data_IF_361260186765
#
_entry.id   IF_361260186765
#
_cell.length_a   1.000
_cell.length_b   1.000
_cell.length_c   1.000
_cell.angle_alpha   90.00
_cell.angle_beta   90.00
_cell.angle_gamma   90.00
#
_symmetry.space_group_name_H-M   'P 1'
#
loop_
_entity.id
_entity.type
_entity.pdbx_description
1 polymer ?
#
# COMPACT_ATOMS: atom_id res chain seq x y z
N UNK A 1 -6.84 22.86 -17.58
CA UNK A 1 -6.23 22.64 -16.11
C UNK A 1 -6.68 20.88 -16.08
N UNK A 2 -5.81 20.00 -16.93
CA UNK A 2 -5.76 18.76 -16.68
C UNK A 2 -4.74 18.19 -15.68
N UNK A 3 -4.87 18.27 -14.36
CA UNK A 3 -3.96 18.10 -13.40
C UNK A 3 -4.62 16.62 -12.35
N UNK A 4 -3.84 15.32 -12.92
CA UNK A 4 -3.85 14.42 -12.22
C UNK A 4 -4.22 12.87 -11.94
N UNK A 5 -5.53 13.20 -13.12
CA UNK A 5 -6.13 11.71 -13.17
C UNK A 5 -5.51 11.33 -14.34
N UNK A 6 -4.73 10.58 -14.74
CA UNK A 6 -4.17 9.75 -15.52
C UNK A 6 -3.16 8.93 -15.73
N UNK A 7 -2.96 7.94 -14.81
CA UNK A 7 -2.11 7.33 -14.60
C UNK A 7 -2.82 6.64 -13.05
N UNK A 8 -3.01 5.35 -13.48
CA UNK A 8 -3.31 4.11 -12.09
C UNK A 8 -2.35 4.43 -10.76
N UNK A 9 -2.87 4.40 -9.71
CA UNK A 9 -2.35 4.59 -8.26
C UNK A 9 -2.95 4.37 -7.77
N UNK A 10 -2.15 4.05 -6.24
CA UNK A 10 -2.60 3.46 -4.96
C UNK A 10 -2.56 4.52 -3.96
N UNK A 11 -3.54 4.40 -3.75
CA UNK A 11 -3.77 5.35 -2.29
C UNK A 11 -3.84 5.02 -1.01
N UNK A 12 -3.54 5.56 -0.09
CA UNK A 12 -3.37 4.81 1.62
C UNK A 12 -3.48 5.96 2.69
N UNK A 13 -4.07 6.11 3.96
CA UNK A 13 -4.31 6.96 4.80
C UNK A 13 -4.95 6.46 6.07
N UNK A 14 -5.07 6.93 7.10
CA UNK A 14 -6.19 6.97 8.53
C UNK A 14 -7.61 7.71 8.09
N UNK A 15 -8.72 7.28 8.21
CA UNK A 15 -9.88 7.71 8.46
C UNK A 15 -10.72 7.86 9.58
N UNK A 16 -10.77 9.00 10.84
CA UNK A 16 -11.43 9.21 11.72
C UNK A 16 -13.26 8.31 12.04
N UNK A 17 -13.39 8.33 10.82
CA UNK A 17 -14.76 7.50 10.72
C UNK A 17 -15.24 6.35 9.82
N UNK A 18 -14.06 6.25 9.57
CA UNK A 18 -13.82 4.69 9.43
C UNK A 18 -14.68 2.92 9.84
N UNK A 19 -14.98 3.31 10.95
CA UNK A 19 -15.46 2.87 11.78
C UNK A 19 -16.25 3.36 13.32
N UNK A 20 -15.78 2.87 14.60
CA UNK A 20 -16.49 3.15 15.90
C UNK A 20 -15.32 4.32 16.09
N UNK A 21 -13.91 3.75 16.01
CA UNK A 21 -12.75 4.50 16.63
C UNK A 21 -11.88 5.27 15.26
N UNK A 22 -12.61 4.67 14.20
CA UNK A 22 -11.70 4.63 12.80
C UNK A 22 -10.98 4.00 11.87
N UNK A 23 -10.37 3.98 10.76
CA UNK A 23 -9.69 2.69 10.10
C UNK A 23 -8.86 3.10 9.31
N UNK A 24 -7.83 2.51 8.86
CA UNK A 24 -6.72 2.82 7.59
C UNK A 24 -6.99 2.24 6.65
N UNK A 25 -7.40 3.17 5.77
CA UNK A 25 -7.68 2.42 4.06
C UNK A 25 -6.51 2.46 3.19
N UNK A 26 -6.88 1.92 2.10
CA UNK A 26 -5.99 1.23 0.92
C UNK A 26 -7.18 1.37 -0.52
N UNK A 27 -6.70 2.28 -1.12
CA UNK A 27 -7.50 1.74 -2.29
C UNK A 27 -6.56 2.01 -3.87
N UNK A 28 -7.08 1.42 -4.76
CA UNK A 28 -6.76 1.72 -6.29
C UNK A 28 -7.35 2.16 -6.95
N UNK A 29 -6.95 3.22 -8.05
CA UNK A 29 -7.73 3.69 -8.94
C UNK A 29 -7.21 3.94 -10.72
N UNK A 30 -7.42 3.34 -11.84
CA UNK A 30 -8.73 2.69 -11.66
C UNK A 30 -8.40 1.09 -10.97
N UNK A 31 -9.32 0.56 -10.43
CA UNK A 31 -8.97 -0.92 -9.36
C UNK A 31 -8.90 -2.01 -10.24
N UNK A 32 -7.61 -2.49 -10.66
CA UNK A 32 -7.40 -3.66 -11.00
C UNK A 32 -8.47 -5.23 -10.71
N UNK A 33 -8.45 -5.77 -12.33
CA UNK A 33 -9.38 -6.73 -11.97
C UNK A 33 -8.93 -7.82 -10.68
N UNK A 34 -9.26 -8.37 -9.86
CA UNK A 34 -9.57 -9.00 -9.38
C UNK A 34 -8.48 -8.63 -7.63
N UNK A 35 -8.36 -7.13 -8.07
CA UNK A 35 -7.94 -6.23 -6.40
C UNK A 35 -8.76 -7.32 -5.37
N UNK A 36 -9.53 -6.81 -5.67
CA UNK A 36 -10.86 -6.94 -3.94
C UNK A 36 -10.73 -8.49 -3.18
N UNK A 37 -10.21 -9.18 -4.36
CA UNK A 37 -10.18 -10.64 -4.25
C UNK A 37 -8.99 -10.96 -3.18
N UNK A 38 -7.87 -9.57 -3.55
CA UNK A 38 -6.51 -9.82 -2.81
C UNK A 38 -6.72 -9.73 -1.03
N UNK A 39 -5.72 -10.85 -0.72
CA UNK A 39 -5.63 -10.68 0.93
C UNK A 39 -5.44 -8.94 1.48
N UNK A 40 -5.88 -8.92 2.29
CA UNK A 40 -5.40 -7.27 3.01
C UNK A 40 -3.98 -7.57 3.98
N UNK A 41 -3.77 -8.38 4.13
CA UNK A 41 -2.30 -8.92 5.03
C UNK A 41 -2.78 -9.11 6.69
N UNK A 42 -2.98 -8.30 7.66
CA UNK A 42 -2.91 -8.86 8.64
C UNK A 42 -4.80 -9.09 9.27
N UNK A 43 -4.70 -10.19 9.92
CA UNK A 43 -6.07 -10.51 10.38
C UNK A 43 -7.17 -9.62 10.88
N UNK A 44 -8.48 -9.30 10.25
CA UNK A 44 -9.40 -8.34 10.80
C UNK A 44 -9.36 -6.81 10.22
N UNK A 45 -8.31 -7.34 8.75
CA UNK A 45 -7.95 -6.39 7.48
C UNK A 45 -8.93 -6.96 6.32
N UNK A 46 -10.29 -6.32 5.60
CA UNK A 46 -10.96 -6.58 4.76
C UNK A 46 -10.66 -5.60 3.40
N UNK A 47 -11.97 -6.32 2.37
CA UNK A 47 -12.05 -5.11 1.44
C UNK A 47 -13.35 -4.73 1.43
N UNK A 48 -13.82 -3.41 1.65
CA UNK A 48 -14.71 -2.81 1.67
C UNK A 48 -15.89 -2.68 0.09
N UNK A 49 -16.86 -3.44 -0.17
CA UNK A 49 -17.76 -3.21 -1.46
C UNK A 49 -18.28 -1.83 -1.45
N UNK A 50 -18.81 -1.24 -0.53
CA UNK A 50 -19.17 -0.12 -0.21
C UNK A 50 -18.46 1.09 -0.81
N UNK A 51 -16.99 1.03 -0.09
CA UNK A 51 -16.19 1.95 -0.23
C UNK A 51 -15.49 1.91 -1.36
N UNK A 52 -15.54 0.34 -2.35
CA UNK A 52 -14.00 0.17 -3.06
C UNK A 52 -12.76 0.49 -2.64
N UNK A 53 -12.34 0.47 -1.03
CA UNK A 53 -10.95 0.41 -0.54
C UNK A 53 -11.35 -0.79 0.58
N UNK A 54 -9.89 -1.51 0.67
CA UNK A 54 -9.47 -2.41 1.49
C UNK A 54 -9.14 -1.27 3.04
N UNK A 55 -9.81 -1.72 3.88
CA UNK A 55 -10.03 -1.08 5.61
C UNK A 55 -9.34 -2.36 6.54
N UNK A 56 -8.56 -1.61 7.60
CA UNK A 56 -7.82 -2.23 8.69
C UNK A 56 -8.37 -1.20 9.98
N UNK A 57 -9.35 -1.97 10.15
CA UNK A 57 -10.12 -1.18 11.65
C UNK A 57 -9.18 -0.82 12.67
N UNK A 58 -9.21 0.28 13.11
CA UNK A 58 -7.94 0.94 14.40
C UNK A 58 -7.86 0.55 15.50
N UNK A 59 -9.05 -0.15 16.03
CA UNK A 59 -9.06 -0.95 17.07
C UNK A 59 -7.88 -2.36 17.15
N UNK A 60 -8.12 -3.02 15.68
CA UNK A 60 -7.67 -4.06 15.12
C UNK A 60 -6.00 -4.18 15.33
N UNK A 61 -5.88 -2.56 14.77
CA UNK A 61 -4.12 -2.56 14.98
C UNK A 61 -3.83 -1.84 16.03
N UNK A 62 -4.57 -1.24 17.06
CA UNK A 62 -4.17 -0.87 18.17
C UNK A 62 -4.25 -1.67 19.43
N UNK A 63 -4.86 -2.97 19.12
CA UNK A 63 -4.77 -4.52 19.75
C UNK A 63 -3.86 -5.50 19.64
N UNK A 64 -3.41 -4.85 18.57
CA UNK A 64 -1.69 -6.13 18.03
C UNK A 64 -1.31 -5.84 18.62
N UNK A 65 -0.47 -7.31 19.05
CA UNK A 65 1.21 -7.19 19.69
C UNK A 65 1.90 -6.19 19.30
N UNK A 66 1.98 -5.96 17.86
CA UNK A 66 2.78 -4.73 16.88
C UNK A 66 2.01 -3.86 15.99
N UNK A 67 1.63 -3.15 16.55
CA UNK A 67 0.44 -2.38 16.20
C UNK A 67 1.32 -1.68 14.46
N UNK A 68 2.57 -0.91 14.82
CA UNK A 68 3.46 -0.28 13.80
C UNK A 68 3.45 -1.55 12.54
N UNK A 69 4.09 -2.76 12.85
CA UNK A 69 4.21 -4.08 12.21
C UNK A 69 2.75 -4.44 11.60
N UNK A 70 1.66 -4.04 11.98
CA UNK A 70 0.31 -4.71 11.57
C UNK A 70 -0.15 -3.54 10.67
N UNK A 71 0.40 -2.00 10.73
CA UNK A 71 -0.52 -1.46 9.59
C UNK A 71 1.09 -1.04 8.77
N UNK A 72 1.94 -1.81 8.69
CA UNK A 72 2.87 -1.35 7.69
C UNK A 72 2.43 -2.64 6.82
N UNK A 73 2.13 -4.13 7.86
CA UNK A 73 2.13 -5.28 7.11
C UNK A 73 0.50 -5.27 6.06
N UNK A 74 -0.38 -3.82 6.66
CA UNK A 74 -1.86 -3.97 6.12
C UNK A 74 -1.47 -3.05 4.50
N UNK A 75 -0.47 -1.72 4.14
CA UNK A 75 -0.46 -0.99 3.73
C UNK A 75 0.41 -1.69 2.56
N UNK A 76 1.44 -2.40 2.66
CA UNK A 76 2.36 -3.56 1.88
C UNK A 76 1.58 -4.54 1.22
N UNK A 77 0.40 -5.08 1.76
CA UNK A 77 -0.11 -6.05 1.61
C UNK A 77 -1.30 -5.61 -0.02
N UNK A 78 -2.03 -4.29 0.64
CA UNK A 78 -2.90 -3.72 -0.45
C UNK A 78 -1.62 -2.83 -1.89
N UNK A 79 -0.28 -2.64 -1.26
CA UNK A 79 0.12 -1.59 -2.35
C UNK A 79 0.19 -3.21 -3.51
N UNK A 80 1.17 -4.17 -2.76
CA UNK A 80 1.44 -5.39 -3.75
C UNK A 80 0.18 -6.06 -4.61
N UNK A 81 -1.05 -6.18 -3.82
CA UNK A 81 -2.11 -6.26 -4.36
C UNK A 81 -2.31 -5.39 -5.54
N UNK A 82 -2.63 -3.91 -5.70
CA UNK A 82 -2.80 -3.06 -6.49
C UNK A 82 -1.85 -2.98 -8.33
N UNK A 83 -0.42 -3.20 -7.27
CA UNK A 83 1.03 -3.30 -8.04
C UNK A 83 0.92 -4.83 -9.04
N UNK A 84 0.89 -5.89 -8.54
CA UNK A 84 0.44 -7.11 -8.99
C UNK A 84 -0.53 -7.02 -10.09
N UNK A 85 -2.16 -6.50 -9.95
CA UNK A 85 -3.00 -7.29 -10.77
C UNK A 85 -2.83 -5.36 -11.19
N UNK A 86 -2.21 -4.63 -11.16
CA UNK A 86 -2.18 -3.26 -12.09
C UNK A 86 -0.85 -4.05 -13.19
N UNK A 87 -0.36 -4.55 -13.32
CA UNK A 87 0.90 -5.24 -13.93
C UNK A 87 1.80 -3.42 -14.09
N UNK A 88 1.93 -2.60 -12.82
CA UNK A 88 2.46 -1.92 -12.41
C UNK A 88 4.40 -2.51 -12.82
N UNK A 89 5.23 -1.48 -13.21
CA UNK A 89 7.29 -1.75 -13.18
C UNK A 89 7.00 -1.79 -11.90
N UNK A 90 7.09 -2.79 -10.89
CA UNK A 90 7.49 -2.71 -9.52
C UNK A 90 9.49 -2.29 -9.36
N UNK A 91 10.05 -2.85 -10.02
CA UNK A 91 11.56 -2.46 -10.05
C UNK A 91 11.48 -0.30 -10.70
N UNK A 92 10.40 -0.29 -11.13
CA UNK A 92 10.84 1.62 -11.87
C UNK A 92 10.30 2.62 -10.75
N UNK A 93 9.44 1.57 -9.48
CA UNK A 93 8.31 2.49 -8.08
C UNK A 93 8.98 2.26 -6.95
N UNK A 94 9.84 0.96 -7.07
CA UNK A 94 10.39 0.41 -5.53
C UNK A 94 11.92 0.67 -5.76
N UNK A 95 12.40 1.66 -4.45
CA UNK A 95 13.16 1.88 -4.70
C UNK A 95 14.13 1.16 -4.07
N UNK A 96 15.15 0.59 -4.37
CA UNK A 96 16.05 -0.28 -3.72
C UNK A 96 17.04 0.46 -2.89
N UNK A 97 16.80 0.02 -1.72
CA UNK A 97 17.83 1.22 -0.60
C UNK A 97 19.41 0.97 -0.80
N UNK A 98 19.78 0.37 -1.76
CA UNK A 98 21.44 -0.17 -1.96
C UNK A 98 21.73 0.08 -3.36
N UNK A 99 20.94 1.34 -4.16
CA UNK A 99 21.09 1.24 -5.57
C UNK A 99 21.98 2.71 -6.21
N UNK A 100 22.18 3.55 -4.62
CA UNK A 100 23.62 4.38 -4.42
C UNK A 100 24.78 3.64 -3.98
N UNK A 101 24.57 2.34 -3.18
CA UNK A 101 25.94 1.66 -2.61
C UNK A 101 26.77 1.24 -3.55
N UNK A 102 26.18 1.02 -5.26
CA UNK A 102 27.20 0.57 -6.09
C UNK A 102 27.71 1.39 -7.16
N UNK A 103 27.37 2.80 -6.89
CA UNK A 103 28.13 3.73 -7.87
C UNK A 103 29.53 4.61 -6.45
N UNK A 104 29.90 4.34 -5.67
CA UNK A 104 30.85 4.86 -4.76
C UNK A 104 32.08 4.78 -5.01
N UNK A 105 32.67 3.03 -5.33
CA UNK A 105 34.03 2.24 -5.72
C UNK A 105 34.76 2.11 -6.99
N UNK A 106 34.46 3.31 -7.51
CA UNK A 106 35.17 3.39 -9.20
C UNK A 106 35.71 4.82 -9.28
N UNK A 107 37.03 5.30 -8.76
CA UNK A 107 37.87 6.70 -9.06
C UNK A 107 38.84 6.50 -7.89
N UNK A 108 39.40 5.61 -8.35
CA UNK A 108 41.11 5.30 -7.80
C UNK A 108 42.15 4.38 -8.06
N UNK A 109 42.61 4.64 -9.11
CA UNK A 109 43.91 4.06 -9.54
C UNK A 109 44.49 5.08 -10.95
N UNK A 110 45.20 5.95 -10.95
CA UNK A 110 46.23 6.16 -11.78
C UNK A 110 47.23 7.73 -11.77
#
# INVERSE_FOLDING_TARGET
MVEGYSRELSSCGFWPGGGEEGAFYSYAYPAPEGFADQPAGPDGAFYSAGFQQFLLPYEVARAAPDPDRTVAQFLHATYEAAAGRGLWDRAALEDDPLRWAVRGSGAGSS
#
